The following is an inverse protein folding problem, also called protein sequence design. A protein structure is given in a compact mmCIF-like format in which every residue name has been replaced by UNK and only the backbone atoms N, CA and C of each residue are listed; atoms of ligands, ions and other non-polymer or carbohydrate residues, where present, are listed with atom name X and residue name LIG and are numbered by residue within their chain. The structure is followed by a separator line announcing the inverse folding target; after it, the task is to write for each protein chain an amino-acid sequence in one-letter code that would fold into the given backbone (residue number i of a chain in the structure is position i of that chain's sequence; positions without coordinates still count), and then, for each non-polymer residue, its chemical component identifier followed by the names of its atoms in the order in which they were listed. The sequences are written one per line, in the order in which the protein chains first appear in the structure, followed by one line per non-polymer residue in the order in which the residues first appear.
data_IF_345484758973
#
_entry.id   IF_345484758973
#
_cell.length_a   1.000
_cell.length_b   1.000
_cell.length_c   1.000
_cell.angle_alpha   90.00
_cell.angle_beta   90.00
_cell.angle_gamma   90.00
#
_symmetry.space_group_name_H-M   'P 1'
#
loop_
_entity.id
_entity.type
_entity.pdbx_description
1 polymer ?
#
# COMPACT_ATOMS: atom_id res chain seq x y z
N UNK A 1 16.42 -106.52 -27.77
CA UNK A 1 16.79 -105.21 -28.56
C UNK A 1 16.22 -103.83 -27.83
N UNK A 2 16.82 -103.45 -26.97
CA UNK A 2 18.06 -102.33 -27.22
C UNK A 2 16.80 -101.28 -28.01
N UNK A 3 16.91 -99.95 -27.19
CA UNK A 3 16.17 -98.44 -27.93
C UNK A 3 16.20 -97.65 -26.58
N UNK A 4 17.48 -97.03 -26.39
CA UNK A 4 17.76 -96.13 -25.22
C UNK A 4 17.27 -94.56 -26.06
N UNK A 5 16.18 -94.15 -25.55
CA UNK A 5 15.83 -92.74 -26.12
C UNK A 5 16.45 -91.60 -25.18
N UNK A 6 17.63 -91.44 -25.41
CA UNK A 6 18.40 -89.99 -25.31
C UNK A 6 17.83 -88.93 -25.54
N UNK A 7 16.81 -88.33 -25.15
CA UNK A 7 15.92 -87.06 -24.58
C UNK A 7 17.56 -85.94 -25.14
N UNK A 8 17.50 -85.44 -26.16
CA UNK A 8 18.73 -84.39 -26.32
C UNK A 8 17.74 -83.20 -26.43
N UNK A 9 18.00 -82.15 -24.97
CA UNK A 9 17.42 -80.91 -24.36
C UNK A 9 18.16 -80.26 -25.77
N UNK A 10 16.98 -78.91 -26.09
CA UNK A 10 17.64 -78.15 -26.73
C UNK A 10 18.34 -76.95 -25.99
N UNK A 11 19.66 -76.59 -26.12
CA UNK A 11 20.29 -75.77 -25.18
C UNK A 11 19.94 -74.35 -25.93
N UNK A 12 19.03 -73.63 -25.10
CA UNK A 12 18.55 -72.18 -25.43
C UNK A 12 20.44 -71.30 -25.15
N UNK A 13 20.52 -71.30 -26.76
CA UNK A 13 21.92 -70.24 -26.87
C UNK A 13 21.21 -68.91 -26.44
N UNK A 14 21.30 -67.84 -25.61
CA UNK A 14 21.00 -66.33 -25.15
C UNK A 14 22.33 -65.81 -25.63
N UNK A 15 21.96 -65.53 -27.46
CA UNK A 15 23.20 -64.43 -27.83
C UNK A 15 22.98 -62.75 -26.94
N UNK A 16 23.65 -63.12 -26.34
CA UNK A 16 23.81 -61.57 -25.41
C UNK A 16 24.65 -60.99 -26.45
N UNK A 17 23.80 -60.58 -27.38
CA UNK A 17 24.43 -59.06 -27.78
C UNK A 17 25.01 -57.91 -27.26
N UNK A 18 26.45 -57.25 -26.62
CA UNK A 18 26.04 -56.25 -26.25
C UNK A 18 25.27 -54.72 -26.57
N UNK A 19 24.97 -54.77 -25.26
CA UNK A 19 24.29 -53.32 -25.15
C UNK A 19 25.24 -52.57 -25.01
N UNK A 20 25.61 -51.35 -26.25
CA UNK A 20 26.69 -50.30 -25.74
C UNK A 20 26.03 -49.10 -25.55
N UNK A 21 26.65 -48.96 -24.46
CA UNK A 21 26.27 -47.74 -23.80
C UNK A 21 26.68 -46.45 -24.33
N UNK A 22 25.70 -45.98 -25.40
CA UNK A 22 26.09 -44.54 -26.15
C UNK A 22 26.35 -43.98 -24.79
N UNK A 23 28.00 -43.42 -24.34
CA UNK A 23 28.38 -42.68 -23.43
C UNK A 23 27.80 -41.60 -24.59
N UNK A 24 27.06 -40.46 -24.31
CA UNK A 24 27.35 -39.02 -24.97
C UNK A 24 28.35 -38.27 -24.29
N UNK A 25 29.67 -37.79 -25.35
CA UNK A 25 30.30 -37.05 -24.35
C UNK A 25 30.34 -35.69 -24.87
N UNK A 26 29.41 -34.73 -23.65
CA UNK A 26 28.88 -33.67 -23.76
C UNK A 26 29.84 -32.74 -23.84
N UNK A 27 30.37 -31.69 -25.21
CA UNK A 27 31.45 -30.99 -25.22
C UNK A 27 30.59 -29.61 -24.47
N UNK A 28 31.38 -29.37 -23.17
CA UNK A 28 30.65 -27.97 -22.73
C UNK A 28 31.17 -26.95 -23.63
N UNK A 29 30.55 -26.31 -24.64
CA UNK A 29 31.17 -25.13 -25.13
C UNK A 29 30.91 -24.07 -25.00
N UNK A 30 32.18 -23.26 -23.95
CA UNK A 30 31.95 -21.69 -23.79
C UNK A 30 31.22 -20.81 -23.98
N UNK A 31 29.93 -20.50 -24.69
CA UNK A 31 28.92 -19.67 -24.99
C UNK A 31 28.96 -18.76 -24.10
N UNK A 32 29.60 -17.25 -24.76
CA UNK A 32 29.26 -15.92 -24.02
C UNK A 32 27.41 -15.82 -23.85
N UNK A 33 27.65 -15.50 -22.93
CA UNK A 33 26.39 -14.91 -22.13
C UNK A 33 25.89 -14.05 -23.13
N UNK A 34 24.43 -13.88 -23.53
CA UNK A 34 23.70 -12.87 -23.82
C UNK A 34 23.61 -11.94 -23.22
N UNK A 35 23.72 -10.62 -24.11
CA UNK A 35 23.72 -9.15 -22.92
C UNK A 35 22.32 -9.28 -22.15
N UNK A 36 22.80 -8.55 -20.79
CA UNK A 36 21.34 -8.63 -20.28
C UNK A 36 20.27 -7.30 -20.98
N UNK A 37 19.16 -7.78 -20.96
CA UNK A 37 18.15 -6.81 -21.67
C UNK A 37 17.87 -5.19 -20.75
N UNK A 38 18.19 -4.52 -21.47
CA UNK A 38 18.07 -2.88 -21.10
C UNK A 38 17.35 -2.82 -19.70
N UNK A 39 17.45 -1.69 -19.12
CA UNK A 39 16.78 -1.75 -17.94
C UNK A 39 15.54 -1.41 -18.30
N UNK A 40 14.53 -1.75 -17.47
CA UNK A 40 12.93 -1.52 -17.64
C UNK A 40 12.90 0.09 -17.35
N UNK A 41 12.09 1.04 -18.32
CA UNK A 41 11.70 2.14 -18.01
C UNK A 41 10.43 2.47 -17.14
N UNK A 42 9.69 1.14 -16.80
CA UNK A 42 8.24 0.87 -16.51
C UNK A 42 8.62 1.79 -14.84
N UNK A 43 9.69 1.32 -14.29
CA UNK A 43 10.19 2.08 -12.58
C UNK A 43 9.94 3.12 -12.63
N UNK A 44 10.47 4.31 -13.53
CA UNK A 44 10.32 5.83 -13.94
C UNK A 44 8.94 6.26 -13.99
N UNK A 45 8.52 5.38 -14.93
CA UNK A 45 6.77 6.21 -15.04
C UNK A 45 5.85 5.86 -13.79
N UNK A 46 6.35 4.81 -13.01
CA UNK A 46 5.30 4.37 -11.75
C UNK A 46 5.88 5.48 -11.14
N UNK A 47 7.12 5.07 -10.89
CA UNK A 47 7.13 6.40 -9.83
C UNK A 47 6.47 7.86 -10.14
N UNK A 48 7.07 8.20 -11.09
CA UNK A 48 6.32 9.98 -11.78
C UNK A 48 5.03 9.88 -11.61
N UNK A 49 4.27 8.53 -11.91
CA UNK A 49 3.05 8.52 -11.84
C UNK A 49 2.31 9.23 -10.24
N UNK A 50 3.44 8.09 -9.21
CA UNK A 50 2.59 8.18 -7.34
C UNK A 50 3.29 9.74 -7.53
N UNK A 51 4.11 10.16 -7.46
CA UNK A 51 4.85 11.79 -7.07
C UNK A 51 3.91 12.76 -7.92
N UNK A 52 3.50 12.38 -9.24
CA UNK A 52 2.30 13.73 -9.69
C UNK A 52 0.71 13.21 -8.58
N UNK A 53 0.43 11.66 -8.81
CA UNK A 53 -1.01 11.74 -7.90
C UNK A 53 -1.03 12.03 -6.26
N UNK A 54 0.05 11.96 -5.50
CA UNK A 54 0.35 12.77 -4.52
C UNK A 54 0.32 14.28 -4.85
N UNK A 55 0.80 15.17 -5.56
CA UNK A 55 0.73 16.81 -5.84
C UNK A 55 -0.58 17.04 -6.04
N UNK A 56 -1.20 16.09 -7.54
CA UNK A 56 -2.83 16.44 -7.64
C UNK A 56 -3.62 16.20 -6.54
N UNK A 57 -3.42 15.00 -5.58
CA UNK A 57 -4.49 14.77 -4.53
C UNK A 57 -4.65 16.08 -3.40
N UNK A 58 -2.90 16.24 -3.27
CA UNK A 58 -3.15 17.53 -2.32
C UNK A 58 -3.10 18.80 -2.44
N UNK A 59 -3.33 19.10 -3.98
CA UNK A 59 -3.75 20.52 -4.57
C UNK A 59 -4.92 20.41 -4.34
N UNK A 60 -5.74 19.55 -5.01
CA UNK A 60 -6.94 19.40 -4.94
C UNK A 60 -7.86 19.12 -3.33
N UNK A 61 -7.46 18.72 -2.44
CA UNK A 61 -7.65 18.69 -1.21
C UNK A 61 -7.43 20.34 -0.66
N UNK A 62 -6.33 20.72 -1.11
CA UNK A 62 -6.18 22.28 -0.29
C UNK A 62 -7.26 22.86 -1.10
N UNK A 63 -7.46 22.85 -2.71
CA UNK A 63 -8.62 23.76 -3.18
C UNK A 63 -9.95 23.74 -2.75
N UNK A 64 -10.43 22.68 -2.52
CA UNK A 64 -12.00 22.33 -2.32
C UNK A 64 -12.54 22.85 -0.60
N UNK A 65 -10.75 22.40 0.02
CA UNK A 65 -11.22 22.95 1.12
C UNK A 65 -11.28 24.68 1.59
N UNK A 66 -10.51 24.93 0.56
CA UNK A 66 -10.55 26.48 0.49
C UNK A 66 -11.99 27.08 0.15
N UNK A 67 -12.39 26.82 -0.93
CA UNK A 67 -13.67 27.03 -1.30
C UNK A 67 -14.78 26.86 -0.32
N UNK A 68 -14.74 25.67 0.61
CA UNK A 68 -15.90 25.23 1.46
C UNK A 68 -15.74 26.42 2.51
N UNK A 69 -14.33 26.88 3.04
CA UNK A 69 -13.83 28.12 3.91
C UNK A 69 -14.47 29.42 3.67
N UNK A 70 -14.48 29.58 2.09
CA UNK A 70 -14.82 30.97 1.91
C UNK A 70 -16.80 30.86 1.75
N UNK A 71 -17.46 30.23 2.37
CA UNK A 71 -18.97 29.97 2.20
C UNK A 71 -18.85 30.94 3.36
N UNK A 72 -20.23 31.88 2.66
CA UNK A 72 -20.41 32.72 4.15
C UNK A 72 -21.23 32.19 5.21
N UNK A 73 -21.66 30.98 4.98
CA UNK A 73 -22.29 30.44 6.75
C UNK A 73 -21.07 29.92 7.13
N UNK A 74 -19.75 29.26 6.68
CA UNK A 74 -18.81 28.94 7.43
C UNK A 74 -17.95 30.60 8.24
N UNK A 75 -17.76 30.95 7.46
CA UNK A 75 -17.42 32.53 7.64
C UNK A 75 -18.06 33.40 8.72
N UNK A 76 -19.54 33.28 8.58
CA UNK A 76 -19.96 33.64 9.69
C UNK A 76 -19.36 33.07 11.38
N UNK A 77 -20.13 31.77 11.05
CA UNK A 77 -19.80 31.11 11.88
C UNK A 77 -18.64 31.19 12.80
N UNK A 78 -17.20 31.37 12.24
CA UNK A 78 -15.44 31.67 12.23
C UNK A 78 -16.01 32.87 12.99
N UNK A 79 -16.55 33.93 12.31
CA UNK A 79 -16.08 35.04 13.05
C UNK A 79 -16.63 35.00 14.44
N UNK A 80 -18.61 34.58 14.40
CA UNK A 80 -18.49 34.71 15.98
C UNK A 80 -17.74 33.70 17.27
N UNK A 81 -17.26 32.52 16.76
CA UNK A 81 -16.20 31.79 17.23
C UNK A 81 -15.02 32.29 17.67
N UNK A 82 -14.15 33.43 16.83
CA UNK A 82 -13.23 34.19 16.62
C UNK A 82 -12.78 35.30 17.89
N UNK A 83 -14.53 35.57 18.06
CA UNK A 83 -14.62 37.11 18.65
C UNK A 83 -15.40 37.21 19.92
N UNK A 84 -16.37 36.31 19.92
CA UNK A 84 -17.15 35.89 21.55
C UNK A 84 -16.27 35.46 22.74
N UNK A 85 -16.49 36.27 23.33
CA UNK A 85 -15.58 35.86 25.08
C UNK A 85 -16.02 34.76 25.14
N UNK A 86 -17.60 34.43 25.14
CA UNK A 86 -17.63 33.22 25.88
C UNK A 86 -17.50 31.72 24.96
N UNK A 87 -17.31 32.15 23.80
CA UNK A 87 -16.64 30.90 22.80
C UNK A 87 -15.44 30.70 23.53
N UNK A 88 -14.49 32.37 23.26
CA UNK A 88 -13.27 31.80 23.34
C UNK A 88 -12.74 30.83 24.67
N UNK A 89 -13.35 31.25 25.65
CA UNK A 89 -13.28 30.83 26.94
C UNK A 89 -13.68 29.77 26.91
N UNK A 90 -14.29 28.81 26.27
CA UNK A 90 -14.21 27.41 25.97
C UNK A 90 -13.34 26.61 25.08
N UNK A 91 -13.28 27.44 24.02
CA UNK A 91 -12.60 26.68 23.16
C UNK A 91 -11.21 26.73 23.21
N UNK A 92 -10.79 27.80 23.97
CA UNK A 92 -9.57 28.43 24.47
C UNK A 92 -8.76 29.36 23.32
N UNK A 93 -7.69 30.07 23.77
CA UNK A 93 -7.00 30.99 22.70
C UNK A 93 -6.52 31.02 22.08
N UNK A 94 -6.13 29.74 21.69
CA UNK A 94 -5.30 29.60 20.81
C UNK A 94 -5.55 28.91 18.95
N UNK A 95 -6.56 28.58 18.82
CA UNK A 95 -7.76 28.64 17.41
C UNK A 95 -7.47 28.98 16.12
N UNK A 96 -6.10 28.56 15.92
CA UNK A 96 -5.99 28.97 14.21
C UNK A 96 -6.80 29.01 13.21
N UNK A 97 -7.96 30.32 13.35
CA UNK A 97 -9.02 29.69 12.17
C UNK A 97 -8.43 30.65 10.79
N UNK A 98 -7.45 30.02 9.96
CA UNK A 98 -7.19 30.12 8.46
C UNK A 98 -6.98 31.64 7.86
N UNK A 99 -5.98 31.91 8.31
CA UNK A 99 -5.87 33.21 7.25
C UNK A 99 -4.76 32.68 6.06
N UNK A 100 -4.18 31.88 6.25
CA UNK A 100 -2.66 31.06 5.68
C UNK A 100 -2.31 29.37 5.30
N UNK A 101 -3.61 28.99 6.37
CA UNK A 101 -3.35 27.62 5.52
C UNK A 101 -4.82 26.75 5.45
N UNK A 102 -5.62 25.79 4.31
CA UNK A 102 -7.37 25.75 4.40
C UNK A 102 -7.30 24.67 5.61
N UNK A 103 -6.30 24.04 6.34
CA UNK A 103 -6.54 23.47 7.57
C UNK A 103 -6.70 24.40 8.76
N UNK A 104 -7.94 24.13 9.69
CA UNK A 104 -7.96 24.44 11.13
C UNK A 104 -7.60 23.66 11.87
N UNK A 105 -6.23 24.56 12.90
CA UNK A 105 -5.45 24.17 13.52
C UNK A 105 -5.19 24.82 14.81
N UNK A 106 -5.31 24.01 16.03
CA UNK A 106 -4.94 24.48 17.48
C UNK A 106 -5.45 23.85 18.63
N UNK A 107 -4.48 24.46 19.40
CA UNK A 107 -4.75 23.52 20.84
C UNK A 107 -6.40 23.79 21.80
N UNK A 108 -6.89 22.53 21.82
CA UNK A 108 -8.43 23.07 22.78
C UNK A 108 -8.12 23.04 23.69
N UNK A 109 -8.83 23.74 25.18
CA UNK A 109 -9.21 23.07 26.24
C UNK A 109 -10.08 21.97 26.67
N UNK A 110 -9.63 20.84 26.79
CA UNK A 110 -10.23 19.48 27.17
C UNK A 110 -11.38 19.60 28.47
N UNK A 111 -10.80 20.72 29.51
CA UNK A 111 -11.78 20.64 30.39
C UNK A 111 -13.01 21.36 30.20
N UNK A 112 -13.05 21.54 29.22
CA UNK A 112 -14.86 22.40 28.93
C UNK A 112 -15.97 21.61 28.81
N UNK A 113 -16.25 20.42 28.09
CA UNK A 113 -17.28 19.50 28.15
C UNK A 113 -17.16 19.03 29.55
N UNK A 114 -16.45 19.27 30.27
CA UNK A 114 -16.91 18.83 32.17
C UNK A 114 -17.66 20.12 32.65
N UNK A 115 -17.13 21.30 32.58
CA UNK A 115 -17.64 22.50 33.12
C UNK A 115 -19.17 22.85 32.60
N UNK A 116 -19.34 22.76 31.29
CA UNK A 116 -20.60 22.81 30.80
C UNK A 116 -21.81 21.65 31.40
N UNK A 117 -20.92 20.71 31.51
CA UNK A 117 -21.99 19.48 31.71
C UNK A 117 -22.55 19.76 33.54
N UNK A 118 -21.82 20.54 34.16
CA UNK A 118 -22.39 20.52 35.65
C UNK A 118 -22.99 22.00 35.75
N UNK A 119 -22.40 22.81 34.78
CA UNK A 119 -23.46 24.25 34.58
C UNK A 119 -25.00 23.90 34.08
N UNK A 120 -25.83 23.27 33.38
CA UNK A 120 -26.42 22.42 33.02
C UNK A 120 -26.87 21.38 33.85
N UNK A 121 -26.56 21.01 34.85
CA UNK A 121 -27.01 20.11 36.06
C UNK A 121 -27.31 20.70 36.92
N UNK A 122 -26.58 22.06 37.33
CA UNK A 122 -27.21 22.91 38.50
C UNK A 122 -28.23 23.48 37.72
N UNK A 123 -28.92 24.16 36.71
CA UNK A 123 -29.86 25.21 36.55
C UNK A 123 -30.69 24.11 35.65
N UNK A 124 -30.70 22.88 35.66
CA UNK A 124 -32.05 22.28 35.11
C UNK A 124 -32.67 21.38 36.13
N UNK A 125 -32.58 21.70 37.36
CA UNK A 125 -33.13 21.23 38.63
C UNK A 125 -34.29 22.44 39.31
N UNK A 126 -34.73 23.20 38.55
CA UNK A 126 -35.45 24.30 39.04
C UNK A 126 -36.83 24.00 38.02
#
# INVERSE_FOLDING_TARGET
MSFLAFRLRPAIVINTTRRRLFASKTVVVDRQLPSPPPPSRKRWIWAGAGVGAVVWAVGLGAALNHQRLSSSVVHGTLFTVKYDPRVIALVGDRVNYADSWPWIGGTTNERVCILYQDELATNGGQ
#
